data_IF_378040039841
#
_entry.id   IF_378040039841
#
_cell.length_a   1.000
_cell.length_b   1.000
_cell.length_c   1.000
_cell.angle_alpha   90.00
_cell.angle_beta   90.00
_cell.angle_gamma   90.00
#
_symmetry.space_group_name_H-M   'P 1'
#
loop_
_entity.id
_entity.type
_entity.pdbx_description
1 polymer ?
#
# COMPACT_ATOMS: atom_id res chain seq x y z
N UNK A 1 -20.91 -11.43 1.65
CA UNK A 1 -19.16 -11.47 1.49
C UNK A 1 -18.54 -10.88 2.31
N UNK A 2 -17.36 -11.26 2.59
CA UNK A 2 -16.13 -10.55 3.45
C UNK A 2 -15.52 -9.88 2.64
N UNK A 3 -15.36 -8.77 2.77
CA UNK A 3 -14.48 -7.64 1.61
C UNK A 3 -13.78 -6.63 2.77
N UNK A 4 -12.53 -6.35 2.30
CA UNK A 4 -12.03 -5.46 2.78
C UNK A 4 -11.73 -4.09 2.20
N UNK A 5 -10.87 -3.11 2.22
CA UNK A 5 -10.78 -2.01 1.61
C UNK A 5 -9.65 -1.17 2.51
N UNK A 6 -8.01 -1.16 1.65
CA UNK A 6 -6.91 -0.45 2.28
C UNK A 6 -6.60 0.55 1.60
N UNK A 7 -5.99 1.21 2.35
CA UNK A 7 -5.19 2.52 1.89
C UNK A 7 -3.26 2.30 2.31
N UNK A 8 -2.72 2.38 1.40
CA UNK A 8 -1.13 2.57 1.22
C UNK A 8 -0.77 3.72 0.90
N UNK A 9 -0.10 4.66 1.85
CA UNK A 9 0.50 6.16 1.21
C UNK A 9 1.92 5.38 0.38
N UNK A 10 2.26 6.49 -0.51
CA UNK A 10 3.11 6.50 -0.98
C UNK A 10 4.54 6.48 -0.03
N UNK A 11 5.89 6.55 -0.36
CA UNK A 11 6.64 7.02 0.25
C UNK A 11 7.58 7.63 -0.82
N UNK A 12 8.46 8.55 0.27
CA UNK A 12 9.83 9.34 -0.15
C UNK A 12 11.15 8.30 0.47
N UNK A 13 12.48 7.41 -0.82
CA UNK A 13 13.27 6.99 0.10
C UNK A 13 14.16 8.29 0.14
N UNK A 14 15.42 7.60 1.00
CA UNK A 14 16.63 8.07 0.57
C UNK A 14 16.73 9.51 1.79
N UNK A 15 16.41 10.63 1.76
CA UNK A 15 16.25 11.55 2.40
C UNK A 15 17.78 12.40 2.13
N UNK A 16 18.49 12.22 1.02
CA UNK A 16 20.09 12.38 0.72
C UNK A 16 20.85 11.65 1.43
N UNK A 17 21.74 12.01 2.53
CA UNK A 17 22.98 10.78 2.83
C UNK A 17 22.15 9.16 3.05
N UNK A 18 20.68 9.48 3.87
CA UNK A 18 20.52 8.21 3.74
C UNK A 18 19.88 6.68 3.21
N UNK A 19 20.75 6.90 2.20
CA UNK A 19 20.85 6.05 0.69
C UNK A 19 20.64 4.51 2.08
N UNK A 20 19.63 3.25 1.45
CA UNK A 20 19.24 2.27 2.11
C UNK A 20 18.57 2.15 3.87
N UNK A 21 18.40 3.41 3.88
CA UNK A 21 18.25 3.82 6.00
C UNK A 21 17.36 4.84 5.82
N UNK A 22 17.07 5.90 5.79
CA UNK A 22 15.82 6.63 5.56
C UNK A 22 14.63 6.25 4.80
N UNK A 23 13.61 6.17 5.08
CA UNK A 23 12.43 6.41 4.29
C UNK A 23 10.96 7.38 5.02
N UNK A 24 10.42 7.93 4.33
CA UNK A 24 8.96 8.35 4.87
C UNK A 24 7.51 8.40 3.88
N UNK A 25 6.40 8.32 5.21
CA UNK A 25 5.31 7.76 4.48
C UNK A 25 4.93 9.26 4.19
N UNK A 26 4.00 10.00 3.08
CA UNK A 26 3.33 10.93 2.90
C UNK A 26 2.39 10.91 2.60
N UNK A 27 1.35 11.65 3.03
CA UNK A 27 0.16 11.67 3.29
C UNK A 27 -0.37 11.51 2.49
N UNK A 28 -0.27 12.00 0.69
CA UNK A 28 -0.65 11.55 -0.75
C UNK A 28 0.66 11.08 -1.32
N UNK A 29 0.33 10.90 -2.52
CA UNK A 29 -0.56 9.93 -2.94
C UNK A 29 -0.68 8.81 -2.27
N UNK A 30 -1.91 8.19 -2.32
CA UNK A 30 -2.30 7.05 -1.37
C UNK A 30 -2.96 5.81 -2.78
N UNK A 31 -1.96 4.60 -2.98
CA UNK A 31 -3.05 3.28 -3.19
C UNK A 31 -4.30 3.14 -2.64
N UNK A 32 -5.21 2.59 -3.42
CA UNK A 32 -6.49 1.61 -2.29
C UNK A 32 -6.67 0.75 -3.29
N UNK A 33 -6.79 -0.02 -2.04
CA UNK A 33 -6.85 -1.70 -2.79
C UNK A 33 -7.94 -1.94 -2.21
N UNK A 34 -9.20 -2.68 -2.94
CA UNK A 34 -10.09 -3.29 -2.36
C UNK A 34 -10.28 -4.80 -2.96
N UNK A 35 -10.16 -5.64 -1.95
CA UNK A 35 -10.43 -7.10 -1.91
C UNK A 35 -11.53 -7.59 -1.58
N UNK A 36 -12.32 -8.52 -1.95
CA UNK A 36 -13.58 -9.36 -1.94
C UNK A 36 -12.83 -10.63 -1.79
N UNK A 37 -13.28 -11.92 -0.64
CA UNK A 37 -13.15 -13.04 -1.04
C UNK A 37 -14.58 -13.91 -1.65
N UNK A 38 -14.01 -14.24 -2.60
CA UNK A 38 -14.79 -15.49 -3.72
C UNK A 38 -14.87 -16.25 -3.13
N UNK A 39 -16.22 -16.79 -3.21
CA UNK A 39 -16.18 -18.39 -2.31
C UNK A 39 -16.10 -19.70 -3.72
N UNK A 40 -15.87 -19.57 -4.90
CA UNK A 40 -15.52 -20.20 -5.96
C UNK A 40 -14.90 -20.36 -6.68
N UNK A 41 -13.41 -21.20 -6.98
CA UNK A 41 -12.23 -21.22 -7.41
C UNK A 41 -12.65 -21.25 -9.00
N UNK A 42 -12.01 -19.89 -9.62
CA UNK A 42 -12.13 -19.74 -10.77
C UNK A 42 -10.66 -20.83 -11.58
N UNK A 43 -10.77 -21.68 -11.02
CA UNK A 43 -9.72 -22.58 -12.42
C UNK A 43 -10.42 -22.41 -14.15
#
# INVERSE_FOLDING_TARGET
MKKIRVSAPATIANLGPGFDVLGVAIDKPRDIVELELLTEDHV
#
